data_IF_743768298298
#
_entry.id   IF_743768298298
#
_cell.length_a   1.000
_cell.length_b   1.000
_cell.length_c   1.000
_cell.angle_alpha   90.00
_cell.angle_beta   90.00
_cell.angle_gamma   90.00
#
_symmetry.space_group_name_H-M   'P 1'
#
loop_
_entity.id
_entity.type
_entity.pdbx_description
1 polymer ?
#
# COMPACT_ATOMS: atom_id res chain seq x y z
N UNK A 1 42.87 0.48 -14.20
CA UNK A 1 42.46 1.00 -13.56
C UNK A 1 40.56 0.99 -13.58
N UNK A 2 40.34 0.22 -12.53
CA UNK A 2 39.15 0.17 -12.86
C UNK A 2 38.08 1.21 -12.14
N UNK A 3 36.97 1.53 -12.74
CA UNK A 3 36.00 2.53 -11.64
C UNK A 3 35.12 1.72 -11.10
N UNK A 4 34.93 1.74 -10.36
CA UNK A 4 33.96 1.48 -9.34
C UNK A 4 32.70 2.57 -9.30
N UNK A 5 32.19 2.38 -10.09
CA UNK A 5 30.65 3.46 -9.80
C UNK A 5 30.01 3.44 -8.42
N UNK A 6 29.93 4.25 -7.21
CA UNK A 6 29.04 3.92 -6.30
C UNK A 6 27.57 4.22 -7.02
N UNK A 7 27.03 3.53 -6.73
CA UNK A 7 25.46 3.17 -6.85
C UNK A 7 24.70 3.67 -5.17
N UNK A 8 25.05 4.48 -4.77
CA UNK A 8 24.17 4.41 -2.94
C UNK A 8 24.46 5.53 -2.61
N UNK A 9 23.65 6.60 -3.52
CA UNK A 9 23.24 7.66 -2.99
C UNK A 9 22.07 8.14 -3.37
N UNK A 10 20.94 7.56 -3.80
CA UNK A 10 19.79 7.96 -4.24
C UNK A 10 18.53 6.87 -3.33
N UNK A 11 18.61 6.41 -2.37
CA UNK A 11 17.83 5.17 -1.94
C UNK A 11 17.59 6.01 -0.17
N UNK A 12 18.15 6.86 0.04
CA UNK A 12 18.25 6.87 1.42
C UNK A 12 17.54 8.25 2.02
N UNK A 13 16.81 8.88 0.89
CA UNK A 13 15.82 10.67 1.61
C UNK A 13 14.26 9.81 1.11
N UNK A 14 13.92 8.69 0.79
CA UNK A 14 12.33 8.27 0.88
C UNK A 14 11.88 8.57 2.05
N UNK A 15 12.80 7.96 3.28
CA UNK A 15 12.64 7.30 4.69
C UNK A 15 11.41 7.96 5.21
N UNK A 16 11.11 8.97 5.33
CA UNK A 16 10.33 9.59 6.54
C UNK A 16 9.19 10.33 6.09
N UNK A 17 8.57 10.46 5.20
CA UNK A 17 7.46 10.70 5.05
C UNK A 17 6.35 9.42 4.28
N UNK A 18 7.14 8.56 3.87
CA UNK A 18 6.37 7.08 3.55
C UNK A 18 6.31 6.13 4.40
N UNK A 19 6.85 6.19 5.48
CA UNK A 19 6.28 5.18 6.87
C UNK A 19 5.08 5.26 7.58
N UNK A 20 4.19 6.78 7.61
CA UNK A 20 3.42 7.12 8.21
C UNK A 20 2.00 5.97 7.92
N UNK A 21 1.62 5.89 6.61
CA UNK A 21 0.59 4.84 5.84
C UNK A 21 1.09 3.14 6.49
N UNK A 22 2.27 3.15 6.81
CA UNK A 22 2.72 1.53 6.50
C UNK A 22 2.99 1.32 8.23
N UNK A 23 3.52 1.98 8.78
CA UNK A 23 3.91 2.09 9.84
C UNK A 23 3.70 1.57 10.79
N UNK A 24 1.81 1.16 11.05
CA UNK A 24 1.43 0.70 11.81
C UNK A 24 1.22 -0.74 11.48
N UNK A 25 1.58 -0.97 10.38
CA UNK A 25 1.84 -2.38 10.03
C UNK A 25 2.88 -3.29 10.21
N UNK A 26 4.19 -2.36 10.53
CA UNK A 26 5.59 -2.83 10.37
C UNK A 26 6.21 -3.05 9.07
N UNK A 27 5.73 -2.74 8.04
CA UNK A 27 6.49 -2.38 6.77
C UNK A 27 7.52 -1.85 6.45
N UNK A 28 8.60 -2.07 6.29
CA UNK A 28 9.47 -1.23 5.60
C UNK A 28 9.47 -1.15 4.10
N UNK A 29 8.90 0.10 3.55
CA UNK A 29 8.35 0.29 1.95
C UNK A 29 9.81 -0.02 1.27
N UNK A 30 10.78 0.39 2.23
CA UNK A 30 11.64 1.31 0.83
C UNK A 30 12.22 -0.50 0.46
N UNK A 31 12.83 -1.46 1.42
CA UNK A 31 13.18 -2.88 1.46
C UNK A 31 11.69 -3.79 0.31
N UNK A 32 10.46 -3.60 1.28
CA UNK A 32 9.51 -4.01 -0.06
C UNK A 32 9.80 -3.43 -1.68
N UNK A 33 9.76 -2.46 -2.03
CA UNK A 33 10.24 -2.08 -3.29
C UNK A 33 11.12 -2.25 -3.75
N UNK A 34 12.45 -2.78 -2.93
CA UNK A 34 13.51 -3.17 -3.37
C UNK A 34 13.64 -4.95 -3.31
N UNK A 35 12.49 -5.33 -3.39
CA UNK A 35 12.80 -7.07 -3.65
C UNK A 35 13.11 -7.66 -4.26
N UNK A 36 13.67 -8.11 -4.31
CA UNK A 36 14.05 -9.02 -5.57
C UNK A 36 14.26 -11.03 -5.06
N UNK A 37 13.89 -12.08 -6.20
CA UNK A 37 14.15 -13.10 -5.92
C UNK A 37 15.38 -13.48 -5.11
N UNK A 38 16.37 -13.06 -5.48
CA UNK A 38 17.81 -12.85 -4.41
C UNK A 38 17.67 -12.66 -3.07
N UNK A 39 16.60 -11.76 -2.68
CA UNK A 39 16.45 -10.89 -1.33
C UNK A 39 15.10 -10.17 -1.72
N UNK A 40 14.31 -11.85 -0.92
CA UNK A 40 12.63 -11.23 -1.02
C UNK A 40 12.24 -10.69 0.33
N UNK A 41 11.40 -10.04 0.17
CA UNK A 41 11.04 -9.38 1.15
C UNK A 41 9.59 -9.92 2.16
N UNK A 42 9.72 -10.02 3.49
CA UNK A 42 8.94 -10.74 4.26
C UNK A 42 7.37 -9.89 4.55
N UNK A 43 6.49 -9.92 3.74
CA UNK A 43 5.14 -9.12 4.17
C UNK A 43 4.10 -10.17 4.78
N UNK A 44 4.22 -11.24 5.58
CA UNK A 44 3.77 -11.82 6.24
C UNK A 44 2.59 -11.24 7.55
N UNK A 45 3.88 -9.87 8.17
CA UNK A 45 2.79 -9.28 9.25
C UNK A 45 1.88 -8.57 8.21
N UNK A 46 1.02 -8.87 7.57
CA UNK A 46 0.06 -8.03 6.83
C UNK A 46 -1.52 -9.05 6.85
N UNK A 47 -0.77 -10.24 7.24
CA UNK A 47 -1.61 -11.50 7.37
C UNK A 47 -2.29 -11.61 8.27
N UNK A 48 -3.59 -11.86 8.50
CA UNK A 48 -4.14 -12.14 10.29
C UNK A 48 -3.80 -13.56 10.29
N UNK A 49 -3.12 -13.58 11.74
CA UNK A 49 -3.20 -14.73 11.90
C UNK A 49 -2.02 -15.97 11.52
N UNK A 50 -1.07 -15.57 11.04
CA UNK A 50 -0.84 -16.58 9.91
C UNK A 50 0.23 -17.82 10.59
N UNK A 51 0.17 -17.69 11.68
CA UNK A 51 0.74 -19.03 12.53
C UNK A 51 -0.52 -19.78 12.90
N UNK A 52 -1.98 -19.69 12.38
CA UNK A 52 -2.98 -20.48 12.94
C UNK A 52 -3.47 -20.58 14.29
N UNK A 53 -2.91 -19.89 15.38
CA UNK A 53 -2.60 -20.38 16.65
C UNK A 53 -4.24 -20.04 17.26
N UNK A 54 -4.64 -19.05 16.53
CA UNK A 54 -6.25 -18.42 17.19
C UNK A 54 -7.18 -18.13 15.83
N UNK A 55 -8.14 -17.77 16.61
CA UNK A 55 -9.80 -18.18 16.04
C UNK A 55 -9.92 -17.67 14.82
N UNK A 56 -9.60 -16.31 14.22
CA UNK A 56 -9.57 -15.29 13.79
C UNK A 56 -9.20 -14.77 12.47
N UNK A 57 -9.67 -14.21 11.40
CA UNK A 57 -8.39 -13.57 10.42
C UNK A 57 -8.67 -14.74 9.21
N UNK A 58 -9.27 -16.07 9.54
CA UNK A 58 -9.29 -17.13 8.54
C UNK A 58 -10.95 -17.55 8.59
N UNK A 59 -11.22 -17.51 7.12
CA UNK A 59 -12.46 -18.16 6.33
C UNK A 59 -12.49 -19.58 6.10
N UNK A 60 -13.65 -19.64 6.67
CA UNK A 60 -13.82 -21.31 6.14
C UNK A 60 -15.16 -21.47 5.40
N UNK A 61 -15.69 -22.44 4.59
CA UNK A 61 -17.41 -23.27 4.21
C UNK A 61 -17.60 -23.42 5.06
N UNK A 62 -19.08 -22.56 4.95
CA UNK A 62 -20.58 -22.85 5.69
C UNK A 62 -20.77 -23.83 5.66
N UNK A 63 -20.51 -25.17 5.62
CA UNK A 63 -21.07 -26.75 6.24
C UNK A 63 -20.14 -26.87 6.91
N UNK A 64 -19.18 -26.53 7.71
CA UNK A 64 -18.16 -26.84 8.68
C UNK A 64 -18.54 -25.65 9.85
N UNK A 65 -19.76 -26.42 10.47
CA UNK A 65 -20.30 -25.73 11.50
C UNK A 65 -19.82 -26.39 13.13
N UNK A 66 -18.99 -27.75 12.72
CA UNK A 66 -18.33 -27.87 13.47
C UNK A 66 -17.19 -28.05 13.84
N UNK A 67 -16.25 -27.40 12.69
CA UNK A 67 -14.95 -27.30 12.72
C UNK A 67 -14.54 -27.00 14.55
N UNK A 68 -13.65 -27.07 14.73
CA UNK A 68 -12.92 -26.51 16.12
C UNK A 68 -11.80 -25.90 15.44
N UNK A 69 -11.11 -25.39 16.44
CA UNK A 69 -10.03 -24.47 16.28
C UNK A 69 -8.62 -25.35 16.67
N UNK A 70 -7.68 -25.12 16.13
CA UNK A 70 -6.43 -25.11 16.72
C UNK A 70 -6.28 -26.21 17.54
N UNK A 71 -6.58 -27.68 16.90
CA UNK A 71 -6.49 -28.75 17.62
C UNK A 71 -5.00 -28.58 16.95
N UNK A 72 -4.01 -28.42 18.13
CA UNK A 72 -2.87 -29.43 17.93
C UNK A 72 -3.02 -30.99 17.64
N UNK A 73 -2.88 -31.38 16.35
CA UNK A 73 -3.12 -32.71 16.10
C UNK A 73 -1.49 -33.20 15.76
N UNK A 74 -1.19 -33.96 17.29
CA UNK A 74 -0.04 -35.02 17.54
C UNK A 74 0.13 -36.14 16.78
N UNK A 75 -1.19 -36.49 16.17
CA UNK A 75 -1.02 -37.69 14.72
C UNK A 75 -0.45 -37.25 13.57
N UNK A 76 0.10 -36.24 13.04
CA UNK A 76 0.96 -36.05 12.21
C UNK A 76 2.43 -35.69 12.18
N UNK A 77 3.41 -36.30 11.61
CA UNK A 77 4.21 -35.58 11.44
C UNK A 77 5.10 -34.47 12.28
N UNK A 78 5.49 -34.27 13.73
CA UNK A 78 5.88 -33.39 14.29
C UNK A 78 7.29 -33.05 13.84
N UNK A 79 8.14 -34.14 12.66
CA UNK A 79 9.48 -33.37 12.15
C UNK A 79 9.12 -32.41 11.39
N UNK A 80 7.81 -32.51 10.88
CA UNK A 80 7.59 -31.07 9.68
C UNK A 80 7.02 -29.79 9.77
N UNK A 81 6.28 -30.09 10.88
CA UNK A 81 5.65 -29.36 11.49
C UNK A 81 4.89 -29.16 13.10
N UNK A 82 5.31 -28.95 14.08
CA UNK A 82 4.79 -29.24 15.55
C UNK A 82 3.65 -27.98 16.19
N UNK A 83 3.40 -27.23 15.39
CA UNK A 83 2.46 -26.01 16.02
C UNK A 83 0.87 -26.69 15.53
N UNK A 84 0.03 -25.57 15.97
CA UNK A 84 -1.03 -25.43 15.68
C UNK A 84 -1.96 -24.91 14.13
N UNK A 85 -2.60 -25.67 13.68
CA UNK A 85 -3.04 -25.03 12.59
C UNK A 85 -4.45 -24.98 12.35
N UNK A 86 -5.08 -23.93 11.41
CA UNK A 86 -6.48 -23.33 11.01
C UNK A 86 -6.81 -25.00 10.24
N UNK A 87 -8.01 -25.30 11.19
CA UNK A 87 -9.07 -26.75 10.59
C UNK A 87 -9.86 -26.66 10.04
N UNK A 88 -10.56 -27.85 9.05
CA UNK A 88 -11.90 -27.46 8.83
C UNK A 88 -12.42 -29.34 8.32
N UNK A 89 -13.19 -29.01 9.12
CA UNK A 89 -13.87 -30.93 8.94
C UNK A 89 -15.13 -30.68 8.65
N UNK A 90 -15.60 -31.91 8.05
CA UNK A 90 -16.94 -32.13 7.21
C UNK A 90 -17.31 -33.36 7.83
N UNK A 91 -18.70 -33.84 7.70
CA UNK A 91 -19.06 -34.86 7.93
C UNK A 91 -18.96 -35.52 6.73
N UNK A 92 -19.09 -35.26 5.66
CA UNK A 92 -19.24 -35.85 3.87
C UNK A 92 -17.77 -34.98 3.28
N UNK A 93 -17.33 -35.15 2.19
CA UNK A 93 -16.18 -34.36 1.40
C UNK A 93 -16.58 -33.57 1.17
N UNK A 94 -16.30 -32.84 0.71
CA UNK A 94 -16.73 -30.88 0.16
C UNK A 94 -15.92 -31.16 -1.47
N UNK A 95 -16.61 -30.81 -2.46
CA UNK A 95 -16.20 -30.31 -3.80
C UNK A 95 -16.49 -29.65 -4.40
N UNK A 96 -15.50 -28.80 -5.56
CA UNK A 96 -15.24 -27.56 -5.73
C UNK A 96 -15.82 -26.59 -4.88
N UNK A 97 -14.71 -26.20 -4.44
CA UNK A 97 -15.34 -25.03 -3.06
C UNK A 97 -13.97 -25.22 -2.66
N UNK A 98 -13.49 -23.68 -1.99
CA UNK A 98 -13.03 -23.16 -1.10
C UNK A 98 -13.01 -23.60 0.27
N UNK A 99 -12.16 -24.40 0.98
CA UNK A 99 -12.54 -24.87 2.43
C UNK A 99 -11.90 -24.22 3.47
N UNK A 100 -10.68 -23.80 3.40
CA UNK A 100 -10.23 -22.73 4.75
C UNK A 100 -9.56 -21.49 3.22
N UNK A 101 -9.60 -20.52 3.80
CA UNK A 101 -8.79 -19.11 2.58
C UNK A 101 -9.25 -17.70 4.04
N UNK A 102 -8.02 -17.00 3.20
CA UNK A 102 -8.19 -15.55 4.05
C UNK A 102 -8.07 -14.89 2.99
N UNK A 103 -7.51 -13.05 2.70
CA UNK A 103 -8.16 -12.33 2.07
C UNK A 103 -7.23 -11.75 2.56
N UNK A 104 -5.73 -10.74 1.76
CA UNK A 104 -4.79 -9.82 2.28
C UNK A 104 -4.95 -8.68 1.44
N UNK A 105 -5.11 -7.94 1.90
CA UNK A 105 -5.62 -6.35 1.18
C UNK A 105 -4.22 -5.89 1.48
N UNK A 106 -4.40 -4.37 0.98
CA UNK A 106 -3.25 -3.55 0.32
C UNK A 106 -1.34 -4.01 0.23
N UNK A 107 -1.22 -5.31 -0.62
CA UNK A 107 -0.17 -5.70 -1.67
C UNK A 107 0.09 -5.04 -2.25
N UNK A 108 1.29 -4.44 -2.59
CA UNK A 108 1.79 -3.85 -4.09
C UNK A 108 1.81 -4.90 -5.07
N UNK A 109 1.89 -4.25 -5.65
CA UNK A 109 1.66 -5.33 -7.17
C UNK A 109 2.89 -5.67 -7.28
N UNK A 110 2.94 -6.87 -7.71
CA UNK A 110 4.79 -7.79 -7.83
C UNK A 110 4.26 -9.11 -7.51
N UNK A 111 5.10 -9.80 -7.92
CA UNK A 111 5.32 -11.26 -7.56
C UNK A 111 5.86 -11.72 -6.36
N UNK A 112 5.01 -12.59 -6.01
CA UNK A 112 4.65 -13.04 -4.26
C UNK A 112 5.15 -14.48 -4.57
N UNK A 113 5.83 -15.30 -3.51
CA UNK A 113 5.53 -16.44 -3.19
C UNK A 113 5.10 -16.25 -1.99
N UNK A 114 3.77 -17.60 -1.68
CA UNK A 114 2.96 -17.63 -0.86
C UNK A 114 3.91 -19.01 -0.33
N UNK A 115 3.94 -19.43 1.03
CA UNK A 115 3.98 -20.65 1.31
C UNK A 115 3.24 -21.33 2.91
N UNK A 116 3.28 -22.52 2.88
CA UNK A 116 2.28 -22.92 4.24
C UNK A 116 2.73 -24.39 4.37
N UNK A 117 2.44 -24.88 5.60
CA UNK A 117 1.92 -26.07 5.92
C UNK A 117 0.56 -26.54 6.06
N UNK A 118 0.55 -27.50 5.41
CA UNK A 118 -0.77 -27.87 4.69
C UNK A 118 -0.79 -29.73 5.18
N UNK A 119 -1.80 -29.82 5.03
CA UNK A 119 -2.38 -31.05 5.34
C UNK A 119 -3.81 -31.75 5.32
N UNK A 120 -4.30 -32.80 4.60
CA UNK A 120 -5.92 -33.59 4.74
C UNK A 120 -5.54 -34.55 4.69
N UNK A 121 -6.67 -35.15 4.76
CA UNK A 121 -7.07 -36.75 5.22
C UNK A 121 -8.41 -37.14 5.31
N UNK A 122 -9.08 -38.33 4.89
CA UNK A 122 -10.14 -39.09 5.28
C UNK A 122 -10.23 -39.67 6.77
N UNK A 123 -11.43 -38.68 7.42
CA UNK A 123 -11.42 -38.68 8.92
C UNK A 123 -12.50 -39.66 9.21
N UNK A 124 -13.24 -39.63 8.40
CA UNK A 124 -14.93 -39.89 9.09
C UNK A 124 -15.03 -41.39 8.79
N UNK A 125 -14.66 -41.67 6.97
CA UNK A 125 -14.91 -43.44 6.81
C UNK A 125 -13.58 -44.40 7.81
N UNK A 126 -14.37 -44.87 8.47
CA UNK A 126 -13.35 -45.62 9.27
C UNK A 126 -12.12 -46.79 8.65
N UNK A 127 -12.79 -47.02 7.52
CA UNK A 127 -11.91 -47.82 6.87
C UNK A 127 -10.81 -47.36 5.97
N UNK A 128 -10.75 -46.13 5.85
CA UNK A 128 -10.04 -45.34 5.18
C UNK A 128 -9.24 -44.31 6.00
N UNK A 129 -9.73 -44.07 7.08
CA UNK A 129 -9.18 -42.99 8.16
C UNK A 129 -7.77 -42.92 8.33
N UNK A 130 -7.11 -41.50 7.99
CA UNK A 130 -6.15 -41.52 7.99
C UNK A 130 -5.20 -41.80 6.74
N UNK A 131 -5.87 -41.86 5.70
CA UNK A 131 -5.58 -41.82 4.35
C UNK A 131 -5.60 -40.68 3.50
N UNK A 132 -5.02 -40.45 2.44
CA UNK A 132 -5.34 -39.33 1.62
C UNK A 132 -5.98 -39.41 0.29
N UNK A 133 -6.98 -39.06 0.64
CA UNK A 133 -8.32 -38.65 -0.80
C UNK A 133 -8.28 -38.19 -1.85
N UNK A 134 -7.28 -37.21 -1.96
CA UNK A 134 -7.14 -36.79 -3.40
C UNK A 134 -7.49 -35.47 -3.51
N UNK A 135 -7.46 -34.47 -4.58
CA UNK A 135 -8.26 -33.25 -4.77
C UNK A 135 -8.46 -32.45 -4.01
N UNK A 136 -7.28 -32.17 -2.89
CA UNK A 136 -6.87 -31.02 -2.45
C UNK A 136 -6.04 -29.70 -3.07
N UNK A 137 -6.13 -29.05 -3.20
CA UNK A 137 -4.79 -27.84 -3.39
C UNK A 137 -4.49 -26.63 -2.57
N UNK A 138 -3.52 -26.49 -2.42
CA UNK A 138 -2.94 -25.10 -1.56
C UNK A 138 -3.11 -24.01 -2.47
N UNK A 139 -3.55 -23.07 -2.25
CA UNK A 139 -3.50 -21.84 -3.57
C UNK A 139 -3.03 -20.60 -2.70
N UNK A 140 -2.86 -19.58 -3.95
CA UNK A 140 -3.02 -18.53 -3.97
C UNK A 140 -3.58 -17.79 -5.16
N UNK A 141 -4.51 -16.89 -5.07
CA UNK A 141 -5.28 -16.83 -6.25
C UNK A 141 -5.65 -17.43 -7.15
N UNK A 142 -5.54 -17.34 -8.23
CA UNK A 142 -5.74 -18.66 -9.41
C UNK A 142 -4.79 -19.95 -9.36
N UNK A 143 -3.44 -19.87 -8.62
CA UNK A 143 -2.20 -20.62 -8.50
C UNK A 143 -2.70 -21.48 -7.68
N UNK A 144 -2.26 -22.47 -7.82
CA UNK A 144 -1.89 -23.79 -6.83
C UNK A 144 -1.20 -24.95 -7.01
N UNK A 145 -0.91 -25.62 -5.98
CA UNK A 145 -0.08 -27.01 -6.02
C UNK A 145 -1.24 -28.00 -5.10
N UNK A 146 -0.44 -28.93 -5.94
CA UNK A 146 -1.61 -29.86 -5.16
C UNK A 146 -1.21 -30.17 -3.92
N UNK A 147 -1.78 -30.45 -2.84
CA UNK A 147 -2.01 -31.47 -1.41
C UNK A 147 -1.78 -32.75 -2.37
N UNK A 148 -0.52 -33.92 -1.39
CA UNK A 148 -0.60 -34.61 -2.32
C UNK A 148 -0.28 -35.78 -0.83
N UNK A 149 -0.70 -35.57 0.38
CA UNK A 149 -0.53 -36.81 1.59
C UNK A 149 -1.15 -36.43 2.77
N UNK A 150 -1.23 -37.27 3.57
CA UNK A 150 -1.88 -37.46 5.01
C UNK A 150 -1.27 -36.55 5.97
N UNK A 151 0.23 -36.15 5.63
CA UNK A 151 0.96 -35.51 6.70
C UNK A 151 1.20 -33.95 6.35
N UNK A 152 1.54 -33.51 7.41
CA UNK A 152 2.32 -32.30 6.64
C UNK A 152 3.04 -31.82 6.16
N UNK A 153 3.32 -31.03 5.40
CA UNK A 153 3.88 -31.04 3.79
C UNK A 153 3.90 -29.07 3.81
N UNK A 154 5.16 -28.81 3.32
CA UNK A 154 5.58 -27.21 3.49
C UNK A 154 5.54 -26.80 1.92
N UNK A 155 4.31 -26.54 1.18
CA UNK A 155 4.36 -26.03 0.22
C UNK A 155 4.23 -24.42 -0.77
N UNK A 156 4.69 -24.46 -1.69
CA UNK A 156 4.81 -22.64 -1.91
C UNK A 156 4.28 -23.17 -3.49
N UNK A 157 3.53 -21.56 -3.69
CA UNK A 157 2.87 -21.21 -4.90
C UNK A 157 3.42 -19.82 -4.73
N UNK A 158 3.76 -20.03 -6.33
CA UNK A 158 4.11 -18.16 -7.06
C UNK A 158 3.11 -17.82 -7.43
N UNK A 159 2.54 -16.23 -7.35
CA UNK A 159 1.58 -15.57 -7.65
C UNK A 159 1.95 -14.10 -7.82
N UNK A 160 1.46 -14.03 -9.15
CA UNK A 160 1.42 -12.38 -9.37
C UNK A 160 0.08 -11.44 -8.91
N UNK A 161 0.37 -10.27 -8.45
CA UNK A 161 -0.68 -9.28 -7.87
C UNK A 161 -0.52 -8.19 -8.68
N UNK A 162 -1.91 -7.62 -9.19
CA UNK A 162 -1.71 -6.46 -10.01
C UNK A 162 -2.21 -5.04 -8.86
N UNK A 163 -1.96 -4.28 -9.02
CA UNK A 163 -2.52 -2.87 -8.49
C UNK A 163 -4.18 -3.12 -8.02
N UNK A 164 -3.93 -2.71 -7.27
CA UNK A 164 -5.25 -2.73 -6.33
C UNK A 164 -6.39 -4.11 -5.92
N UNK A 165 -5.25 -5.21 -5.96
CA UNK A 165 -5.91 -6.93 -6.57
C UNK A 165 -5.69 -7.12 -4.84
N UNK A 166 -6.51 -8.33 -4.50
CA UNK A 166 -6.01 -9.05 -3.18
C UNK A 166 -5.37 -10.07 -3.49
N UNK A 167 -4.62 -10.50 -2.48
CA UNK A 167 -4.21 -11.85 -2.44
C UNK A 167 -4.92 -12.57 -1.88
N UNK A 168 -5.55 -13.85 -2.11
CA UNK A 168 -6.66 -14.76 -1.33
C UNK A 168 -5.44 -16.02 -1.19
N UNK A 169 -5.36 -16.68 -0.03
CA UNK A 169 -4.41 -17.48 0.42
C UNK A 169 -5.60 -18.86 0.70
N UNK A 170 -5.30 -20.23 1.00
CA UNK A 170 -5.91 -21.22 1.80
C UNK A 170 -6.00 -22.23 0.78
N UNK A 171 -7.16 -23.43 1.12
CA UNK A 171 -6.96 -24.78 0.52
C UNK A 171 -8.40 -24.43 0.27
N UNK A 172 -8.21 -25.32 -1.32
CA UNK A 172 -9.43 -25.54 -2.21
C UNK A 172 -9.73 -26.94 -2.14
N UNK A 173 -11.03 -27.35 -2.42
CA UNK A 173 -11.28 -28.35 -2.78
C UNK A 173 -11.82 -28.65 -4.98
N UNK A 174 -11.35 -29.78 -5.23
CA UNK A 174 -11.20 -30.03 -6.78
C UNK A 174 -13.05 -30.88 -6.75
N UNK A 175 -13.63 -31.36 -7.90
CA UNK A 175 -14.59 -32.52 -7.62
C UNK A 175 -14.33 -33.71 -7.31
N UNK A 176 -12.83 -34.11 -7.23
CA UNK A 176 -12.22 -35.43 -6.77
C UNK A 176 -11.44 -35.64 -5.66
N UNK A 177 -12.07 -34.86 -4.58
CA UNK A 177 -11.64 -34.50 -3.67
C UNK A 177 -12.66 -35.93 -2.58
N UNK A 178 -12.26 -36.26 -1.77
CA UNK A 178 -12.61 -37.43 -0.99
C UNK A 178 -12.03 -37.39 0.62
N UNK A 179 -10.94 -36.21 0.94
CA UNK A 179 -10.79 -35.53 2.01
C UNK A 179 -11.99 -34.88 3.06
N UNK A 180 -12.20 -35.23 4.17
CA UNK A 180 -13.32 -34.38 5.17
C UNK A 180 -12.44 -33.71 6.39
N UNK A 181 -11.40 -33.87 6.11
CA UNK A 181 -10.73 -33.06 6.90
C UNK A 181 -9.47 -32.76 6.41
N UNK A 182 -9.10 -30.72 6.57
CA UNK A 182 -7.86 -30.46 5.82
C UNK A 182 -7.69 -28.87 7.38
N UNK A 183 -6.15 -29.35 7.07
CA UNK A 183 -5.55 -27.99 8.40
C UNK A 183 -4.62 -27.28 7.24
N UNK A 184 -4.44 -25.71 7.26
CA UNK A 184 -3.10 -25.06 6.97
C UNK A 184 -2.88 -24.36 8.53
N UNK A 185 -1.40 -24.10 8.58
CA UNK A 185 -0.62 -23.35 9.53
C UNK A 185 0.40 -22.56 8.39
N UNK A 186 1.51 -22.27 9.52
CA UNK A 186 2.54 -21.03 8.93
C UNK A 186 2.53 -20.86 7.78
N UNK A 187 2.25 -19.86 7.62
CA UNK A 187 1.41 -18.91 6.27
C UNK A 187 2.48 -18.29 6.11
N UNK A 188 3.32 -18.15 5.00
CA UNK A 188 4.30 -16.85 4.77
C UNK A 188 4.32 -16.30 3.45
N UNK A 189 4.48 -14.82 3.52
CA UNK A 189 4.54 -14.61 2.16
C UNK A 189 5.24 -13.58 1.64
N UNK A 190 6.05 -13.48 1.23
CA UNK A 190 7.44 -13.28 0.29
C UNK A 190 7.42 -12.20 -0.76
N UNK A 191 7.10 -10.85 -1.02
CA UNK A 191 7.31 -10.55 -2.38
C UNK A 191 9.06 -10.76 -2.86
N UNK A 192 9.18 -11.10 -4.13
CA UNK A 192 9.62 -11.37 -5.04
C UNK A 192 10.05 -10.62 -5.68
N UNK A 193 10.00 -9.54 -6.25
CA UNK A 193 9.75 -8.62 -7.10
C UNK A 193 8.55 -7.52 -7.57
N UNK A 194 8.81 -6.39 -7.87
CA UNK A 194 7.29 -5.79 -8.12
C UNK A 194 7.15 -5.27 -9.10
N UNK A 195 5.86 -5.52 -9.62
CA UNK A 195 5.35 -5.22 -10.96
C UNK A 195 5.20 -4.52 -11.12
N UNK A 196 4.39 -3.84 -12.37
CA UNK A 196 4.16 -2.82 -13.09
C UNK A 196 3.10 -1.62 -12.24
N UNK A 197 3.88 -0.52 -12.59
CA UNK A 197 2.98 0.72 -11.44
C UNK A 197 1.70 0.88 -12.16
N UNK A 198 0.71 1.20 -11.56
CA UNK A 198 -0.81 1.98 -12.15
C UNK A 198 -0.22 2.85 -12.58
N UNK A 199 -0.81 3.29 -13.90
CA UNK A 199 -0.65 4.66 -14.66
C UNK A 199 -2.18 5.58 -14.63
N UNK A 200 -1.33 6.56 -13.75
CA UNK A 200 -2.60 7.62 -12.82
C UNK A 200 -2.44 9.10 -13.24
N UNK A 201 -3.53 9.84 -13.67
CA UNK A 201 -3.21 10.75 -14.06
C UNK A 201 -4.01 12.04 -13.24
N UNK A 202 -3.45 12.80 -12.89
CA UNK A 202 -4.01 13.79 -11.52
C UNK A 202 -3.90 15.37 -12.47
N UNK A 203 -5.04 15.93 -12.23
CA UNK A 203 -5.39 17.39 -12.80
C UNK A 203 -5.51 18.38 -11.98
N UNK A 204 -4.82 19.65 -12.01
CA UNK A 204 -5.38 20.66 -11.27
C UNK A 204 -7.01 20.84 -11.57
N UNK A 205 -7.25 20.96 -12.87
CA UNK A 205 -9.09 21.38 -13.57
C UNK A 205 -10.18 20.44 -13.04
N UNK A 206 -9.75 18.91 -12.49
CA UNK A 206 -10.44 18.00 -12.28
C UNK A 206 -11.24 17.84 -10.55
N UNK A 207 -12.84 18.14 -11.13
CA UNK A 207 -13.38 17.30 -9.61
C UNK A 207 -13.07 15.79 -9.58
N UNK A 208 -12.23 15.73 -8.87
CA UNK A 208 -11.96 15.10 -8.52
C UNK A 208 -12.85 13.80 -7.53
N UNK A 209 -14.11 13.35 -7.36
CA UNK A 209 -14.82 12.98 -6.94
C UNK A 209 -14.09 11.39 -6.37
N UNK A 210 -14.01 10.91 -7.83
CA UNK A 210 -13.60 9.64 -7.73
C UNK A 210 -11.83 9.00 -7.82
N UNK A 211 -11.21 10.24 -7.20
CA UNK A 211 -9.85 9.73 -7.27
C UNK A 211 -9.26 9.00 -5.98
N UNK A 212 -9.25 7.99 -5.85
CA UNK A 212 -8.60 7.02 -4.48
C UNK A 212 -7.08 7.09 -4.44
N UNK A 213 -6.81 6.61 -3.33
CA UNK A 213 -5.10 6.32 -3.22
C UNK A 213 -4.54 4.98 -3.94
N UNK A 214 -3.10 5.16 -4.05
CA UNK A 214 -2.93 4.16 -5.13
C UNK A 214 -1.52 3.61 -4.40
N UNK A 215 -1.40 2.48 -4.00
CA UNK A 215 -0.37 2.00 -3.39
C UNK A 215 1.14 2.17 -3.72
N UNK A 216 1.05 2.13 -5.38
CA UNK A 216 2.29 1.70 -6.70
C UNK A 216 1.67 2.18 -7.59
N UNK A 217 1.87 3.58 -7.90
CA UNK A 217 1.92 4.57 -9.48
C UNK A 217 2.38 5.20 -9.99
N UNK A 218 2.52 4.99 -11.28
CA UNK A 218 3.14 6.32 -12.02
C UNK A 218 2.48 7.44 -11.93
N UNK A 219 2.64 8.54 -11.85
CA UNK A 219 1.66 9.74 -11.96
C UNK A 219 1.82 10.48 -13.04
N UNK A 220 0.94 10.93 -14.02
CA UNK A 220 0.94 12.19 -14.37
C UNK A 220 0.07 13.10 -14.16
N UNK A 221 1.27 14.28 -13.16
CA UNK A 221 0.46 15.46 -13.07
C UNK A 221 0.31 16.74 -13.54
N UNK A 222 -0.69 17.09 -14.23
CA UNK A 222 -1.31 18.67 -14.76
C UNK A 222 -1.55 19.39 -13.92
N UNK A 223 -0.55 20.30 -14.27
CA UNK A 223 -0.33 21.78 -12.96
C UNK A 223 0.38 22.73 -13.65
N UNK A 224 -0.26 23.96 -13.66
CA UNK A 224 0.33 24.62 -13.69
C UNK A 224 1.44 26.00 -13.02
N UNK A 225 2.33 25.62 -12.88
CA UNK A 225 3.65 26.24 -11.82
C UNK A 225 4.21 27.29 -12.24
N UNK A 226 3.94 28.63 -11.90
CA UNK A 226 4.97 29.67 -12.48
C UNK A 226 6.26 29.19 -12.16
N UNK A 227 6.99 30.07 -13.04
CA UNK A 227 8.22 30.15 -13.53
C UNK A 227 8.96 31.28 -13.25
N UNK A 228 8.16 32.46 -13.67
CA UNK A 228 8.36 33.85 -13.32
C UNK A 228 7.93 34.42 -11.82
N UNK A 229 7.18 33.71 -11.41
CA UNK A 229 6.57 33.88 -9.62
C UNK A 229 6.39 32.38 -8.74
N UNK A 230 5.40 32.52 -8.04
CA UNK A 230 5.79 31.60 -7.12
C UNK A 230 4.42 31.22 -7.07
N UNK A 231 4.09 29.43 -6.75
CA UNK A 231 3.03 28.55 -6.58
C UNK A 231 2.67 28.01 -5.48
N UNK A 232 1.75 28.37 -4.41
CA UNK A 232 1.34 27.37 -3.37
C UNK A 232 1.60 25.56 -4.19
N UNK A 233 2.12 24.69 -3.42
CA UNK A 233 1.86 23.70 -4.00
C UNK A 233 1.47 22.10 -2.80
N UNK A 234 0.76 21.07 -3.07
CA UNK A 234 -0.01 20.27 -1.75
C UNK A 234 0.23 19.16 -2.68
N UNK A 235 0.86 18.23 -2.55
CA UNK A 235 1.20 17.27 -3.43
C UNK A 235 0.51 15.58 -2.27
N UNK A 236 -0.63 14.37 -3.01
CA UNK A 236 -0.85 13.21 -2.45
C UNK A 236 0.38 12.10 -1.87
N UNK A 237 1.42 12.57 -2.59
CA UNK A 237 2.80 11.94 -2.71
C UNK A 237 3.65 12.45 -2.27
N UNK A 238 5.18 12.03 -1.94
CA UNK A 238 6.46 12.97 -1.50
C UNK A 238 6.73 12.47 -2.61
N UNK A 239 8.15 13.60 -3.12
CA UNK A 239 8.93 13.77 -4.33
C UNK A 239 10.22 13.78 -3.53
N UNK A 240 11.19 13.36 -4.01
CA UNK A 240 12.94 13.61 -3.77
C UNK A 240 13.44 13.98 -4.40
N UNK A 241 14.46 14.39 -3.74
CA UNK A 241 15.43 15.33 -4.38
C UNK A 241 15.51 15.74 -5.40
N UNK A 242 16.30 14.37 -6.53
CA UNK A 242 16.73 14.80 -7.79
C UNK A 242 15.70 14.67 -8.53
N UNK A 243 14.03 14.51 -8.49
CA UNK A 243 13.29 14.85 -9.08
C UNK A 243 12.36 16.26 -8.47
N UNK A 244 12.30 16.87 -7.32
CA UNK A 244 12.28 18.29 -7.06
C UNK A 244 12.82 18.74 -7.84
N UNK A 245 14.55 18.77 -7.98
CA UNK A 245 15.94 20.20 -8.49
C UNK A 245 15.06 19.39 -10.30
N UNK A 246 14.71 18.83 -10.86
CA UNK A 246 14.48 18.45 -12.82
C UNK A 246 12.99 19.40 -12.60
N UNK A 247 12.26 19.64 -11.47
CA UNK A 247 11.10 20.32 -11.92
C UNK A 247 10.71 21.57 -11.45
N UNK A 248 11.69 22.12 -10.21
CA UNK A 248 11.31 22.62 -9.47
C UNK A 248 12.87 24.07 -9.15
N UNK A 249 12.75 25.32 -9.65
CA UNK A 249 14.09 26.09 -9.39
C UNK A 249 14.22 26.40 -7.58
N UNK A 250 12.95 26.41 -7.45
CA UNK A 250 13.45 27.07 -5.70
C UNK A 250 12.01 25.78 -4.98
N UNK A 251 12.49 25.50 -4.04
CA UNK A 251 10.99 25.25 -3.28
C UNK A 251 11.37 25.66 -1.51
N UNK A 252 10.42 25.79 -0.99
CA UNK A 252 10.32 26.42 -0.01
C UNK A 252 9.01 26.33 1.18
N UNK A 253 9.31 25.55 2.25
CA UNK A 253 8.67 25.31 3.29
C UNK A 253 8.51 26.30 4.08
N UNK A 254 7.28 27.05 4.67
CA UNK A 254 6.70 28.06 4.66
C UNK A 254 7.02 27.77 6.19
N UNK A 255 7.91 28.41 7.32
CA UNK A 255 8.02 28.35 8.54
C UNK A 255 7.90 29.59 9.50
N UNK A 256 7.43 30.73 8.81
CA UNK A 256 6.95 31.67 9.89
C UNK A 256 5.98 32.44 8.93
N UNK A 257 4.49 33.06 9.96
CA UNK A 257 3.35 33.51 9.14
C UNK A 257 3.20 34.99 9.90
N UNK A 258 3.28 36.03 9.60
CA UNK A 258 3.13 37.25 10.00
C UNK A 258 1.82 38.37 9.41
N UNK A 259 1.06 38.64 10.48
CA UNK A 259 0.45 39.45 9.51
C UNK A 259 0.77 41.05 9.08
N UNK A 260 0.58 41.55 7.91
CA UNK A 260 0.96 42.91 7.54
C UNK A 260 -0.36 43.30 6.99
N UNK A 261 -1.05 43.91 7.41
CA UNK A 261 -2.41 44.90 7.23
C UNK A 261 -3.14 43.92 6.98
N UNK A 262 -3.97 43.73 5.83
CA UNK A 262 -4.88 42.59 5.46
C UNK A 262 -4.10 41.47 4.58
N UNK A 263 -3.13 41.77 4.83
CA UNK A 263 -2.67 40.46 3.84
C UNK A 263 -1.53 39.08 4.94
N UNK A 264 -1.18 38.26 4.54
CA UNK A 264 -0.40 37.59 5.53
C UNK A 264 0.99 37.00 4.93
N UNK A 265 2.43 37.86 5.57
CA UNK A 265 3.79 37.63 4.78
C UNK A 265 4.10 36.33 5.49
N UNK A 266 5.11 35.46 4.33
CA UNK A 266 4.96 34.05 4.74
C UNK A 266 7.24 34.19 5.08
N UNK A 267 7.75 33.27 5.61
CA UNK A 267 9.20 33.29 5.39
C UNK A 267 8.97 31.88 4.89
N UNK A 268 9.77 31.46 4.42
CA UNK A 268 10.30 29.63 3.68
C UNK A 268 11.65 29.67 3.77
N UNK A 269 11.85 28.47 4.19
CA UNK A 269 13.03 28.06 4.43
C UNK A 269 12.98 27.20 2.65
N UNK A 270 14.72 27.41 2.38
CA UNK A 270 14.41 26.32 1.47
C UNK A 270 14.40 24.80 1.69
N UNK A 271 14.14 23.87 1.01
CA UNK A 271 14.08 22.44 1.05
C UNK A 271 14.49 21.91 -0.53
N UNK A 272 14.65 20.51 -0.49
CA UNK A 272 15.20 19.79 -1.30
C UNK A 272 14.43 18.84 -1.62
N UNK A 273 13.27 18.30 -1.07
CA UNK A 273 11.81 17.64 -1.23
C UNK A 273 10.61 17.85 -1.14
N UNK A 274 9.86 17.21 -1.05
CA UNK A 274 8.74 17.77 -1.01
C UNK A 274 7.73 16.03 0.09
N UNK A 275 7.32 16.70 0.77
CA UNK A 275 6.62 15.66 1.92
C UNK A 275 5.51 15.83 1.32
N UNK A 276 4.50 14.16 1.73
CA UNK A 276 3.09 14.37 1.14
C UNK A 276 2.67 15.19 2.35
N UNK A 277 1.04 15.72 1.56
CA UNK A 277 0.51 16.41 2.29
C UNK A 277 0.43 17.78 3.03
N UNK A 278 1.89 18.15 2.97
CA UNK A 278 2.24 19.56 2.81
C UNK A 278 2.43 20.73 2.27
N UNK A 279 2.05 21.78 2.68
CA UNK A 279 2.16 23.06 1.32
C UNK A 279 3.74 23.68 1.74
N UNK A 280 3.48 23.67 0.28
CA UNK A 280 5.32 24.81 0.07
C UNK A 280 5.15 25.20 -0.96
N UNK A 281 5.65 26.89 -1.17
CA UNK A 281 6.02 28.00 -1.74
C UNK A 281 6.84 27.44 -2.71
N UNK A 282 6.37 27.34 -4.36
CA UNK A 282 7.32 26.37 -5.34
C UNK A 282 7.67 27.38 -6.63
N UNK A 283 8.74 27.29 -7.13
CA UNK A 283 8.81 28.12 -8.41
C UNK A 283 9.39 27.20 -9.41
N UNK A 284 8.55 26.72 -10.75
CA UNK A 284 9.34 26.48 -11.84
C UNK A 284 10.73 26.25 -12.30
N UNK A 285 11.61 25.31 -12.86
CA UNK A 285 12.60 25.31 -13.43
C UNK A 285 11.96 26.12 -15.43
N UNK A 286 10.67 25.40 -15.46
CA UNK A 286 10.56 25.51 -17.02
C UNK A 286 8.65 26.31 -17.01
N UNK A 287 8.83 27.17 -16.94
CA UNK A 287 7.43 27.81 -17.18
C UNK A 287 6.66 27.49 -17.96
N UNK A 288 6.94 26.81 -19.30
CA UNK A 288 6.49 26.44 -20.37
C UNK A 288 5.32 24.70 -19.71
N UNK A 289 6.31 24.33 -18.86
CA UNK A 289 5.63 23.13 -18.19
C UNK A 289 4.31 23.02 -17.58
N UNK A 290 3.23 22.10 -18.22
CA UNK A 290 2.13 21.72 -17.26
C UNK A 290 1.94 20.29 -17.01
N UNK A 291 3.30 19.66 -17.35
CA UNK A 291 3.00 18.12 -16.82
C UNK A 291 4.32 18.30 -16.37
N UNK A 292 4.07 17.41 -14.75
CA UNK A 292 5.40 16.49 -14.81
C UNK A 292 5.07 14.65 -14.36
N UNK A 293 5.97 14.36 -14.58
CA UNK A 293 6.01 12.59 -14.18
C UNK A 293 6.51 12.17 -13.31
N UNK A 294 5.92 11.47 -12.46
CA UNK A 294 6.49 10.51 -11.14
C UNK A 294 6.30 9.42 -11.02
N UNK A 295 7.41 8.70 -11.15
CA UNK A 295 7.54 7.17 -11.13
C UNK A 295 6.95 6.76 -9.95
N UNK A 296 6.87 5.73 -10.08
CA UNK A 296 6.64 4.73 -8.44
C UNK A 296 6.51 5.18 -7.17
N UNK A 297 5.09 5.94 -7.17
CA UNK A 297 4.78 6.62 -6.17
C UNK A 297 3.83 6.26 -5.55
N UNK A 298 3.58 6.50 -3.92
CA UNK A 298 2.36 5.91 -3.06
C UNK A 298 1.44 7.46 -3.08
N UNK A 299 0.97 7.34 -3.47
CA UNK A 299 -0.37 8.44 -3.81
C UNK A 299 -1.47 8.05 -2.57
N UNK A 300 -1.72 9.44 -1.89
CA UNK A 300 -2.06 8.95 -0.28
C UNK A 300 -3.47 10.18 -0.37
N UNK A 301 -4.66 10.11 -0.65
CA UNK A 301 -5.75 11.05 -1.15
C UNK A 301 -6.42 11.21 0.22
N UNK A 302 -5.75 10.68 1.19
CA UNK A 302 -6.26 11.07 2.53
C UNK A 302 -5.54 11.45 3.24
N UNK A 303 -4.31 11.66 3.31
CA UNK A 303 -3.40 12.48 4.08
C UNK A 303 -3.62 13.94 4.27
N UNK A 304 -3.71 13.92 5.80
CA UNK A 304 -3.63 15.16 6.20
C UNK A 304 -3.09 16.25 5.37
N UNK A 305 -3.49 17.35 5.08
CA UNK A 305 -3.11 18.60 4.54
C UNK A 305 -3.18 19.50 5.07
N UNK A 306 -3.60 19.86 6.72
CA UNK A 306 -3.15 21.02 7.47
C UNK A 306 -2.39 21.16 7.91
N UNK A 307 -1.58 22.17 8.09
CA UNK A 307 0.00 22.94 9.36
C UNK A 307 -0.45 23.79 9.78
N UNK A 308 -0.24 24.22 11.57
CA UNK A 308 -0.58 25.13 12.15
C UNK A 308 0.71 25.83 12.30
N UNK A 309 1.41 27.20 11.74
CA UNK A 309 2.13 28.26 11.89
C UNK A 309 2.29 29.21 12.34
N UNK A 310 2.40 29.64 13.66
CA UNK A 310 1.93 31.15 14.20
C UNK A 310 0.93 31.60 14.43
N UNK A 311 0.41 30.37 14.94
CA UNK A 311 -1.11 30.69 14.68
C UNK A 311 -2.18 30.75 13.44
N UNK A 312 -2.17 30.27 12.63
CA UNK A 312 -2.50 30.48 11.35
C UNK A 312 -2.76 29.24 10.89
N UNK A 313 -3.63 28.82 9.66
CA UNK A 313 -3.86 26.89 9.63
C UNK A 313 -3.60 27.21 8.36
N UNK A 314 -2.30 26.69 7.51
CA UNK A 314 -1.48 26.44 6.05
C UNK A 314 -2.61 25.31 5.67
N UNK A 315 -3.51 25.22 4.89
CA UNK A 315 -4.10 24.36 4.26
C UNK A 315 -3.53 24.26 2.79
N UNK A 316 -3.57 22.57 2.94
CA UNK A 316 -3.34 22.26 1.81
C UNK A 316 -4.59 21.65 0.85
N UNK A 317 -4.80 21.08 -0.55
CA UNK A 317 -5.84 20.42 -1.20
C UNK A 317 -5.56 19.20 -1.86
N UNK A 318 -6.06 18.12 -2.10
CA UNK A 318 -5.59 17.07 -4.14
C UNK A 318 -7.35 17.11 -4.02
N UNK A 319 -8.00 18.14 -3.96
CA UNK A 319 -9.35 18.23 -4.79
C UNK A 319 -9.49 19.93 -4.95
N UNK A 320 -10.06 20.05 -6.12
CA UNK A 320 -10.60 21.40 -6.53
C UNK A 320 -12.09 21.59 -5.18
N UNK A 321 -11.94 22.76 -4.72
CA UNK A 321 -12.61 23.47 -3.81
C UNK A 321 -13.27 24.46 -4.36
N UNK A 322 -14.43 24.56 -4.57
CA UNK A 322 -15.60 25.99 -4.82
C UNK A 322 -16.10 26.74 -3.72
N UNK A 323 -16.73 27.86 -4.55
CA UNK A 323 -16.97 28.91 -3.17
C UNK A 323 -16.61 29.27 -2.06
N UNK A 324 -14.98 29.26 -1.90
CA UNK A 324 -14.39 29.41 -1.03
C UNK A 324 -14.44 30.76 -0.73
N UNK A 325 -14.69 31.67 0.97
CA UNK A 325 -14.84 32.76 1.54
C UNK A 325 -13.83 33.08 2.54
N UNK A 326 -13.06 33.86 2.51
CA UNK A 326 -12.47 34.99 3.67
C UNK A 326 -10.95 34.05 4.02
N UNK A 327 -10.28 33.47 2.86
CA UNK A 327 -9.45 32.00 2.04
C UNK A 327 -8.29 33.47 1.85
N UNK A 328 -6.79 33.18 2.43
CA UNK A 328 -5.73 33.85 1.76
C UNK A 328 -4.94 33.26 0.89
N UNK A 329 -4.76 33.95 -0.30
CA UNK A 329 -4.13 33.11 -1.27
C UNK A 329 -2.71 33.51 -1.50
N UNK A 330 -2.04 32.76 -2.05
CA UNK A 330 -0.47 32.91 -2.52
C UNK A 330 -1.03 34.42 -3.45
N UNK A 331 0.30 35.02 -3.49
CA UNK A 331 0.77 35.74 -4.78
C UNK A 331 2.05 35.17 -5.28
N UNK A 332 2.26 35.80 -6.67
CA UNK A 332 3.68 35.15 -7.72
C UNK A 332 4.88 35.88 -6.99
N UNK A 333 4.47 36.70 -5.34
CA UNK A 333 5.83 37.43 -5.38
C UNK A 333 6.49 36.09 -3.98
N UNK A 334 5.79 34.95 -4.05
CA UNK A 334 6.43 33.79 -3.50
C UNK A 334 6.46 34.23 -1.53
N UNK A 335 5.83 35.07 -1.29
CA UNK A 335 5.96 35.84 0.38
C UNK A 335 4.62 36.25 1.02
N UNK A 336 3.66 36.14 -0.28
CA UNK A 336 2.24 36.90 0.24
C UNK A 336 1.60 36.24 0.05
N UNK A 337 0.45 35.89 1.46
CA UNK A 337 -0.93 35.74 0.87
C UNK A 337 -2.27 36.79 1.25
N UNK A 338 -2.69 37.19 0.06
CA UNK A 338 -3.71 38.20 0.06
C UNK A 338 -4.96 37.50 0.15
N UNK A 339 -5.45 38.31 0.94
CA UNK A 339 -7.11 38.08 1.79
C UNK A 339 -8.35 38.14 0.09
N UNK A 340 -8.66 37.23 0.05
CA UNK A 340 -10.06 37.11 -1.04
C UNK A 340 -11.30 37.37 -0.56
N UNK A 341 -12.18 38.07 -0.99
CA UNK A 341 -13.80 38.32 -0.59
C UNK A 341 -14.49 36.84 -1.08
N UNK A 342 -14.38 36.12 -1.75
CA UNK A 342 -14.62 35.42 -2.19
C UNK A 342 -13.81 34.57 -3.68
N UNK A 343 -13.69 33.52 -4.14
CA UNK A 343 -13.10 33.40 -4.55
C UNK A 343 -13.60 31.78 -5.54
N UNK A 344 -14.01 31.71 -6.74
CA UNK A 344 -15.24 30.71 -7.39
C UNK A 344 -14.26 29.12 -7.23
N UNK A 345 -13.22 29.37 -7.29
CA UNK A 345 -12.71 27.66 -7.25
C UNK A 345 -11.02 27.95 -6.94
N UNK A 346 -10.51 27.18 -6.09
CA UNK A 346 -9.03 26.83 -5.35
C UNK A 346 -8.95 25.65 -6.77
N UNK A 347 -7.88 25.32 -7.39
CA UNK A 347 -7.19 24.14 -7.79
C UNK A 347 -6.78 23.08 -6.89
N UNK A 348 -6.99 22.04 -7.47
CA UNK A 348 -6.43 20.97 -6.85
C UNK A 348 -4.82 21.17 -6.96
N UNK A 349 -4.63 20.31 -5.67
CA UNK A 349 -3.04 20.33 -5.57
C UNK A 349 -2.96 21.92 -5.12
N UNK A 350 -3.31 22.59 -4.43
CA UNK A 350 -3.08 24.04 -4.01
C UNK A 350 -2.76 24.22 -2.36
N UNK A 351 -2.54 25.18 -2.18
CA UNK A 351 -2.81 25.59 -0.56
C UNK A 351 -3.05 27.31 -0.37
N UNK A 352 -3.77 27.76 0.80
CA UNK A 352 -3.92 28.60 1.47
C UNK A 352 -3.98 28.81 2.69
N UNK A 353 -4.06 30.47 2.98
CA UNK A 353 -3.91 30.41 4.58
C UNK A 353 -5.22 30.73 5.07
N UNK A 354 -5.78 29.77 5.89
CA UNK A 354 -6.73 29.62 6.88
C UNK A 354 -6.59 30.51 8.23
N UNK A 355 -7.69 31.55 8.91
CA UNK A 355 -7.96 32.00 10.15
C UNK A 355 -8.56 30.77 10.93
N UNK A 356 -8.23 30.61 12.19
CA UNK A 356 -8.80 29.88 13.12
C UNK A 356 -10.44 30.56 13.52
#
# INVERSE_FOLDING_TARGET
MKRTFLLTSALLFMTVAQQTAWADDGVDLDKYIAATVDNPYDVSGMLKNPTGTENYGWSRNANDAAAGYNKHNTEFDSSVYAGKGIESWYWSPVTNADLIWQTVDGLLPGTYVVSAYVVGQIYNDTSKKGQYGGGLWFMANDERVAITQNKWQRLSVTCTIKAGEQLKIGITADGTNLNDWTSIAGVTVECQGMGEPEKVALSEDFDLTCVRSYSYADVLLKRNVASDGYTALCLPFPVDSTTTAAYFSEVGEVTAVAQHGNDYVVTTTPVKYIERGKTYVVKATDGNRSTYSFDKVVVDMTADTSASVDGVVLQGNFRQRDGMTGIYIMQTDGSTFHKRASVSSVKAYSGWVELP
#
